data_IF_658118525602
#
_entry.id   IF_658118525602
#
_cell.length_a   1.000
_cell.length_b   1.000
_cell.length_c   1.000
_cell.angle_alpha   90.00
_cell.angle_beta   90.00
_cell.angle_gamma   90.00
#
_symmetry.space_group_name_H-M   'P 1'
#
loop_
_entity.id
_entity.type
_entity.pdbx_description
1 polymer ?
#
# COMPACT_ATOMS: atom_id res chain seq x y z
N UNK A 1 9.28 -4.52 -9.96
CA UNK A 1 8.07 -3.97 -10.10
C UNK A 1 6.86 -4.89 -10.55
N UNK A 2 5.32 -4.58 -10.13
CA UNK A 2 4.39 -5.22 -10.09
C UNK A 2 2.84 -4.64 -10.80
N UNK A 3 2.45 -4.60 -11.06
CA UNK A 3 1.07 -3.88 -11.41
C UNK A 3 -0.31 -4.62 -10.56
N UNK A 4 -1.13 -4.06 -10.13
CA UNK A 4 -2.29 -4.83 -9.48
C UNK A 4 -3.14 -3.67 -10.05
N UNK A 5 -4.58 -4.38 -10.03
CA UNK A 5 -5.78 -3.59 -10.42
C UNK A 5 -6.82 -4.14 -9.30
N UNK A 6 -7.45 -3.54 -9.20
CA UNK A 6 -9.07 -3.58 -8.59
C UNK A 6 -9.89 -3.24 -8.92
N UNK A 7 -11.22 -3.85 -9.30
CA UNK A 7 -12.46 -3.25 -10.15
C UNK A 7 -13.72 -2.54 -9.89
N UNK A 8 -13.46 -2.92 -8.35
CA UNK A 8 -14.47 -2.46 -7.66
C UNK A 8 -13.64 -1.55 -6.36
N UNK A 9 -12.89 -0.88 -6.69
CA UNK A 9 -12.22 -0.17 -5.34
C UNK A 9 -13.07 0.90 -5.24
N UNK A 10 -13.17 1.43 -3.42
CA UNK A 10 -13.35 2.13 -3.22
C UNK A 10 -12.48 3.30 -2.29
N UNK A 11 -13.26 4.84 -2.09
CA UNK A 11 -11.54 5.52 -1.34
C UNK A 11 -11.20 5.04 -0.28
N UNK A 12 -11.92 3.85 0.60
CA UNK A 12 -11.04 3.13 1.37
C UNK A 12 -9.73 2.66 0.76
N UNK A 13 -9.82 2.03 -0.21
CA UNK A 13 -8.71 1.07 -0.79
C UNK A 13 -7.87 2.15 -1.40
N UNK A 14 -8.13 3.36 -2.20
CA UNK A 14 -7.36 4.01 -2.02
C UNK A 14 -5.90 4.63 -0.73
N UNK A 15 -6.76 5.05 0.36
CA UNK A 15 -6.44 5.25 1.31
C UNK A 15 -5.31 4.48 2.16
N UNK A 16 -6.34 2.80 1.62
CA UNK A 16 -5.08 1.92 2.45
C UNK A 16 -4.13 1.41 1.14
N UNK A 17 -3.98 2.01 0.33
CA UNK A 17 -2.96 1.27 -0.90
C UNK A 17 -1.72 2.50 -0.94
N UNK A 18 -2.32 3.73 -0.76
CA UNK A 18 -1.97 5.08 -0.65
C UNK A 18 -0.88 5.27 -1.57
N UNK A 19 -0.88 4.98 -3.17
CA UNK A 19 -0.28 5.11 -4.04
C UNK A 19 -1.04 6.06 -5.07
N UNK A 20 -0.31 6.48 -6.12
CA UNK A 20 -0.63 7.02 -7.51
C UNK A 20 -0.95 5.68 -8.34
N UNK A 21 -1.75 6.28 -9.39
CA UNK A 21 -2.09 5.13 -10.02
C UNK A 21 -3.15 5.20 -10.78
N UNK A 22 -3.58 4.51 -12.22
CA UNK A 22 -4.54 5.16 -12.97
C UNK A 22 -6.70 4.09 -12.60
N UNK A 23 -6.90 5.49 -12.84
CA UNK A 23 -8.64 5.41 -12.54
C UNK A 23 -9.27 5.77 -13.62
N UNK A 24 -10.34 5.04 -14.15
CA UNK A 24 -11.70 5.25 -15.03
C UNK A 24 -12.85 6.05 -14.45
N UNK A 25 -12.94 7.02 -14.91
CA UNK A 25 -13.80 7.96 -14.69
C UNK A 25 -14.38 7.83 -15.72
N UNK A 26 -16.43 8.23 -15.87
CA UNK A 26 -16.91 8.07 -16.80
C UNK A 26 -17.29 9.97 -17.09
N UNK A 27 -17.64 9.61 -18.25
CA UNK A 27 -17.76 11.35 -19.17
C UNK A 27 -19.28 11.61 -18.99
N UNK A 28 -19.17 12.83 -19.01
CA UNK A 28 -21.04 13.41 -19.09
C UNK A 28 -21.44 12.77 -20.61
N UNK A 29 -20.49 12.49 -21.46
CA UNK A 29 -21.01 11.92 -22.71
C UNK A 29 -21.16 10.20 -23.16
N UNK A 30 -21.18 9.77 -21.93
CA UNK A 30 -21.17 8.52 -21.84
C UNK A 30 -20.37 7.15 -21.91
N UNK A 31 -18.86 7.98 -22.13
CA UNK A 31 -17.57 7.58 -23.01
C UNK A 31 -16.75 7.24 -21.64
N UNK A 32 -15.83 6.21 -20.96
CA UNK A 32 -15.12 6.27 -20.03
C UNK A 32 -13.58 6.99 -20.51
N UNK A 33 -13.15 7.38 -19.32
CA UNK A 33 -11.38 7.74 -20.10
C UNK A 33 -10.54 7.31 -18.38
N UNK A 34 -9.92 7.13 -18.98
CA UNK A 34 -8.74 6.49 -18.58
C UNK A 34 -7.87 8.16 -17.71
N UNK A 35 -7.10 8.25 -16.68
CA UNK A 35 -6.42 9.38 -15.83
C UNK A 35 -5.70 8.52 -14.95
N UNK A 36 -4.58 9.15 -14.47
CA UNK A 36 -3.28 9.18 -13.80
C UNK A 36 -4.02 9.90 -12.62
N UNK A 37 -4.42 9.15 -11.26
CA UNK A 37 -4.66 9.73 -10.27
C UNK A 37 -3.41 10.09 -9.42
N UNK A 38 -2.53 11.35 -9.14
CA UNK A 38 -1.66 11.70 -8.61
C UNK A 38 -1.49 11.86 -7.03
N UNK A 39 -2.78 12.40 -6.82
CA UNK A 39 -2.72 12.48 -5.14
C UNK A 39 -4.28 12.67 -4.79
N UNK A 40 -5.05 13.09 -3.94
CA UNK A 40 -6.14 13.05 -2.99
C UNK A 40 -5.85 13.75 -1.66
N UNK A 41 -6.64 15.26 -1.17
CA UNK A 41 -6.62 15.90 0.01
C UNK A 41 -7.66 15.64 0.23
N UNK A 42 -8.37 16.24 1.32
CA UNK A 42 -9.64 16.39 2.40
C UNK A 42 -11.06 16.23 1.11
N UNK A 43 -10.85 17.01 0.25
CA UNK A 43 -11.91 17.89 -0.66
C UNK A 43 -11.66 17.42 -2.31
N UNK A 44 -10.17 17.48 -3.23
CA UNK A 44 -10.04 17.38 -4.02
C UNK A 44 -8.66 16.29 -4.26
N UNK A 45 -9.45 15.76 -5.16
CA UNK A 45 -8.27 14.48 -6.71
C UNK A 45 -7.42 15.31 -7.22
N UNK A 46 -6.30 14.96 -7.40
CA UNK A 46 -5.86 15.63 -8.22
C UNK A 46 -5.14 14.19 -9.68
N UNK A 47 -5.58 14.41 -10.81
CA UNK A 47 -5.28 13.80 -12.27
C UNK A 47 -4.69 14.35 -13.04
N UNK A 48 -3.80 13.41 -13.62
CA UNK A 48 -3.10 13.81 -14.77
C UNK A 48 -3.79 13.75 -15.83
N UNK A 49 -3.71 14.67 -16.48
CA UNK A 49 -4.58 14.09 -18.08
C UNK A 49 -3.72 14.90 -19.34
N UNK A 50 -3.38 14.53 -20.27
CA UNK A 50 -2.49 14.98 -21.35
C UNK A 50 -1.09 15.88 -20.96
N UNK A 51 -0.41 15.57 -19.50
CA UNK A 51 0.31 16.54 -19.26
C UNK A 51 -0.29 17.62 -18.31
N UNK A 52 -0.97 17.68 -18.51
CA UNK A 52 -1.83 18.77 -17.70
C UNK A 52 -2.69 18.64 -16.09
N UNK A 53 -1.99 18.40 -15.08
CA UNK A 53 -3.01 18.60 -13.64
C UNK A 53 -4.31 18.93 -13.67
N UNK A 54 -5.29 18.35 -13.83
CA UNK A 54 -6.74 18.47 -13.53
C UNK A 54 -7.41 18.49 -12.03
N UNK A 55 -7.72 19.47 -11.63
CA UNK A 55 -8.47 19.66 -9.88
C UNK A 55 -9.55 18.90 -10.32
N UNK A 56 -10.50 18.00 -9.52
CA UNK A 56 -11.52 17.60 -9.51
C UNK A 56 -12.11 17.58 -8.33
N UNK A 57 -12.92 17.76 -7.75
CA UNK A 57 -14.34 17.40 -6.62
C UNK A 57 -13.97 16.15 -6.24
N UNK A 58 -13.92 15.46 -4.80
CA UNK A 58 -14.02 14.41 -4.27
C UNK A 58 -15.52 13.58 -4.70
N UNK A 59 -15.98 14.51 -4.19
CA UNK A 59 -17.65 13.74 -4.17
C UNK A 59 -17.75 13.30 -5.94
N UNK A 60 -17.65 14.25 -6.58
CA UNK A 60 -17.54 14.44 -8.28
C UNK A 60 -16.48 13.32 -8.84
N UNK A 61 -15.67 13.13 -8.29
CA UNK A 61 -14.64 11.94 -8.53
C UNK A 61 -15.44 10.76 -7.97
N UNK A 62 -15.79 10.10 -7.23
CA UNK A 62 -16.12 8.87 -6.18
C UNK A 62 -18.23 9.10 -7.17
N UNK A 63 -18.62 9.84 -7.90
CA UNK A 63 -19.47 9.60 -8.44
C UNK A 63 -19.63 9.20 -10.19
N UNK A 64 -17.98 9.54 -10.59
CA UNK A 64 -17.48 9.70 -11.54
C UNK A 64 -17.03 8.12 -11.93
N UNK A 65 -16.56 8.03 -10.70
CA UNK A 65 -15.25 6.95 -11.25
C UNK A 65 -16.26 5.46 -11.19
N UNK A 66 -15.50 4.60 -11.91
CA UNK A 66 -15.94 3.53 -12.12
C UNK A 66 -15.80 2.40 -10.95
N UNK A 67 -14.71 2.90 -10.36
CA UNK A 67 -14.07 1.52 -9.09
C UNK A 67 -13.00 0.68 -9.72
N UNK A 68 -12.41 1.07 -10.82
CA UNK A 68 -11.39 1.08 -11.51
C UNK A 68 -10.07 1.33 -11.07
N UNK A 69 -8.83 0.90 -10.45
CA UNK A 69 -7.78 1.22 -9.96
C UNK A 69 -6.92 0.56 -10.35
N UNK A 70 -5.38 0.39 -11.03
CA UNK A 70 -4.31 0.35 -11.32
C UNK A 70 -3.72 0.70 -10.57
N UNK A 71 -2.39 0.47 -9.88
CA UNK A 71 -1.40 0.35 -9.37
C UNK A 71 0.04 -0.01 -9.37
N UNK A 72 1.24 0.48 -9.29
CA UNK A 72 2.13 -0.02 -9.00
C UNK A 72 2.44 -0.05 -7.80
N UNK A 73 3.64 -1.33 -7.51
CA UNK A 73 3.98 -1.30 -6.44
C UNK A 73 4.89 -2.80 -6.78
N UNK A 74 5.90 -2.61 -5.45
CA UNK A 74 7.52 -3.78 -5.98
C UNK A 74 7.00 -4.08 -4.70
N UNK A 75 7.20 -5.56 -4.36
CA UNK A 75 7.16 -6.35 -3.20
C UNK A 75 8.95 -6.78 -3.17
N UNK A 76 9.04 -7.52 -2.45
CA UNK A 76 10.49 -8.02 -1.87
C UNK A 76 10.97 -8.82 -3.01
N UNK A 77 11.88 -8.99 -3.20
CA UNK A 77 11.95 -10.04 -4.72
C UNK A 77 12.36 -11.48 -4.57
N UNK A 78 11.91 -11.98 -2.88
CA UNK A 78 12.18 -13.74 -2.55
C UNK A 78 11.37 -14.02 -2.24
N UNK A 79 9.31 -12.97 -2.24
CA UNK A 79 8.67 -13.73 -1.57
C UNK A 79 7.54 -12.71 -1.23
N UNK A 80 6.34 -13.51 -1.18
CA UNK A 80 4.91 -12.71 -1.60
C UNK A 80 4.45 -12.53 -0.54
N UNK A 81 4.56 -13.73 0.81
CA UNK A 81 3.56 -13.99 1.53
C UNK A 81 4.97 -14.91 2.73
N UNK A 82 4.72 -14.53 4.42
CA UNK A 82 5.35 -15.24 5.26
C UNK A 82 4.45 -14.91 5.99
N UNK A 83 4.40 -16.46 6.76
CA UNK A 83 3.53 -16.88 7.97
C UNK A 83 4.22 -17.74 9.02
N UNK A 84 3.49 -18.41 9.77
CA UNK A 84 3.71 -19.12 11.21
C UNK A 84 4.55 -20.86 10.08
N UNK A 85 5.50 -20.81 10.92
CA UNK A 85 6.08 -22.15 10.32
C UNK A 85 7.00 -21.83 9.47
N UNK A 86 7.02 -21.40 8.18
CA UNK A 86 7.58 -20.68 7.50
C UNK A 86 9.53 -20.80 7.82
N UNK A 87 9.98 -21.19 6.76
CA UNK A 87 11.35 -21.54 7.01
C UNK A 87 12.09 -20.43 5.55
N UNK A 88 12.51 -19.12 5.45
CA UNK A 88 12.91 -18.25 4.87
C UNK A 88 13.56 -17.18 5.12
N UNK A 89 15.10 -17.75 5.15
CA UNK A 89 15.69 -16.46 5.80
C UNK A 89 16.14 -15.43 4.72
N UNK A 90 16.12 -15.10 3.75
CA UNK A 90 16.05 -13.99 2.73
C UNK A 90 15.18 -13.25 3.47
N UNK A 91 13.80 -13.78 3.97
CA UNK A 91 12.56 -12.84 4.02
C UNK A 91 12.67 -12.48 5.52
N UNK A 92 13.34 -13.37 6.32
CA UNK A 92 13.15 -12.64 7.42
C UNK A 92 14.20 -11.52 8.30
N UNK A 93 14.90 -12.20 7.25
CA UNK A 93 16.01 -10.89 7.34
C UNK A 93 15.49 -9.61 6.89
N UNK A 94 14.92 -9.66 5.65
CA UNK A 94 13.99 -8.47 5.06
C UNK A 94 13.13 -7.79 6.17
N UNK A 95 12.56 -8.71 6.77
CA UNK A 95 11.08 -8.27 7.61
C UNK A 95 11.70 -7.45 8.88
N UNK A 96 12.69 -8.05 9.46
CA UNK A 96 13.09 -7.64 10.91
C UNK A 96 14.39 -6.57 10.59
N UNK A 97 14.43 -6.15 9.22
CA UNK A 97 15.54 -5.05 9.43
C UNK A 97 14.21 -4.17 9.10
N UNK A 98 13.60 -4.13 8.27
CA UNK A 98 11.95 -3.41 8.04
C UNK A 98 11.46 -2.69 9.36
N UNK A 99 11.03 -3.76 10.25
CA UNK A 99 10.51 -3.51 11.87
C UNK A 99 11.36 -3.14 12.54
N UNK A 100 13.11 -3.70 12.74
CA UNK A 100 14.14 -2.41 13.36
C UNK A 100 14.19 -0.99 13.04
N UNK A 101 13.74 -1.09 11.70
CA UNK A 101 13.78 0.98 11.10
C UNK A 101 12.90 1.48 11.52
N UNK A 102 11.67 1.48 12.18
CA UNK A 102 10.28 1.83 12.15
C UNK A 102 9.96 2.09 13.64
N UNK A 103 11.04 1.61 14.73
CA UNK A 103 11.00 1.20 16.52
C UNK A 103 12.04 0.88 17.01
N UNK A 104 12.43 1.73 18.14
CA UNK A 104 14.07 1.57 18.90
C UNK A 104 13.40 0.57 19.78
N UNK A 105 12.35 -0.09 20.02
CA UNK A 105 12.03 -1.43 20.60
C UNK A 105 11.92 -2.66 19.82
N UNK A 106 12.12 -2.33 18.54
CA UNK A 106 12.05 -3.66 17.68
C UNK A 106 13.63 -4.67 18.40
N UNK A 107 13.47 -5.55 18.56
CA UNK A 107 14.55 -6.47 18.33
C UNK A 107 14.93 -7.19 16.92
N UNK A 108 15.67 -7.78 16.61
CA UNK A 108 16.37 -9.01 15.57
C UNK A 108 16.30 -10.23 16.97
N UNK A 109 15.15 -11.19 15.98
CA UNK A 109 14.85 -12.44 16.83
C UNK A 109 16.04 -13.78 16.19
N UNK A 110 17.15 -14.07 16.66
CA UNK A 110 17.92 -15.30 16.32
C UNK A 110 16.84 -16.38 15.64
N UNK A 111 16.13 -16.78 14.45
CA UNK A 111 15.44 -17.57 14.22
C UNK A 111 16.30 -18.68 13.41
N UNK A 112 16.99 -18.63 12.76
CA UNK A 112 18.19 -19.68 11.83
C UNK A 112 17.14 -19.31 10.98
N UNK A 113 16.38 -18.31 10.63
CA UNK A 113 15.19 -17.69 9.18
C UNK A 113 13.87 -18.61 9.57
N UNK A 114 13.42 -19.04 10.62
CA UNK A 114 12.14 -19.59 10.39
C UNK A 114 11.71 -18.62 11.08
N UNK A 115 10.09 -18.39 10.31
CA UNK A 115 8.80 -17.71 11.15
C UNK A 115 8.67 -18.11 12.56
N UNK A 116 9.36 -17.57 13.47
CA UNK A 116 8.59 -18.05 14.99
C UNK A 116 7.53 -17.59 15.43
N UNK A 117 6.87 -18.02 16.70
CA UNK A 117 5.96 -17.61 17.63
C UNK A 117 6.20 -16.17 18.03
N UNK A 118 7.76 -15.55 18.20
CA UNK A 118 7.98 -14.45 19.15
C UNK A 118 8.35 -13.14 17.60
N UNK A 119 8.11 -13.39 16.19
CA UNK A 119 8.24 -13.00 14.92
C UNK A 119 6.58 -12.51 14.74
N UNK A 120 5.99 -13.70 14.54
CA UNK A 120 4.84 -13.66 14.64
C UNK A 120 4.28 -12.37 15.70
N UNK A 121 4.17 -12.19 16.67
CA UNK A 121 4.22 -11.44 17.47
C UNK A 121 4.31 -9.92 17.66
N UNK A 122 5.80 -9.90 16.90
CA UNK A 122 6.43 -8.45 16.68
C UNK A 122 5.60 -7.72 14.84
N UNK A 123 4.96 -8.78 14.19
CA UNK A 123 3.86 -8.66 13.35
C UNK A 123 2.61 -8.33 13.46
N UNK A 124 1.76 -9.11 14.48
CA UNK A 124 0.60 -8.25 15.05
C UNK A 124 0.88 -7.67 15.50
N UNK A 125 1.55 -7.09 16.28
CA UNK A 125 1.63 -5.86 17.17
C UNK A 125 1.80 -4.43 16.19
N UNK A 126 2.99 -4.92 15.33
CA UNK A 126 2.83 -3.91 14.19
C UNK A 126 1.58 -3.54 12.92
N UNK A 127 0.84 -5.14 13.00
CA UNK A 127 -0.25 -4.52 11.99
C UNK A 127 -1.29 -3.78 13.01
N UNK A 128 -1.40 -4.18 14.16
CA UNK A 128 -2.38 -3.55 15.59
C UNK A 128 -1.97 -1.79 15.10
N UNK A 129 -0.70 -1.26 15.64
CA UNK A 129 -0.61 -0.02 15.15
C UNK A 129 -0.60 0.82 13.68
N UNK A 130 -0.39 0.12 12.67
CA UNK A 130 -0.73 0.26 11.65
C UNK A 130 -2.07 -0.05 11.02
N UNK A 131 -3.48 -0.21 11.84
CA UNK A 131 -4.93 -0.34 11.56
C UNK A 131 -4.75 -0.91 10.63
N UNK A 132 -4.11 -2.39 10.31
CA UNK A 132 -4.34 -3.24 9.38
C UNK A 132 -4.96 -4.82 10.58
N UNK A 133 -5.22 -5.61 9.50
CA UNK A 133 -5.71 -7.10 10.07
C UNK A 133 -4.58 -7.33 10.91
N UNK A 134 -4.44 -7.48 12.71
CA UNK A 134 -3.67 -8.77 13.27
C UNK A 134 -3.54 -10.11 13.10
N UNK A 135 -3.24 -10.27 12.20
CA UNK A 135 -3.45 -11.97 12.00
C UNK A 135 -1.78 -12.31 11.91
N UNK A 136 -0.89 -11.72 12.21
CA UNK A 136 0.41 -12.13 11.90
C UNK A 136 0.69 -12.87 11.09
N UNK A 137 0.26 -12.54 9.62
CA UNK A 137 0.72 -13.10 8.36
C UNK A 137 1.40 -11.69 7.55
N UNK A 138 2.93 -11.98 7.14
CA UNK A 138 3.29 -10.63 6.34
C UNK A 138 2.64 -11.16 4.75
N UNK A 139 1.31 -10.57 4.48
CA UNK A 139 0.95 -10.76 2.88
C UNK A 139 1.17 -9.37 2.54
N UNK A 140 0.47 -9.22 1.17
CA UNK A 140 0.06 -7.69 0.25
C UNK A 140 0.09 -6.23 1.10
N UNK A 141 -0.58 -6.65 1.97
CA UNK A 141 -1.01 -5.20 2.54
C UNK A 141 0.20 -4.70 3.50
N UNK A 142 0.45 -5.59 5.12
CA UNK A 142 1.75 -5.72 5.65
C UNK A 142 2.73 -5.31 4.85
N UNK A 143 3.14 -5.94 3.76
CA UNK A 143 4.56 -5.33 2.34
C UNK A 143 3.94 -4.21 2.41
N UNK A 144 3.32 -4.04 1.81
CA UNK A 144 3.51 -2.29 1.28
C UNK A 144 3.32 -1.09 2.20
N UNK A 145 2.87 -1.47 3.70
CA UNK A 145 3.17 -0.92 4.31
C UNK A 145 4.24 -0.62 5.27
N UNK A 146 4.92 -1.50 5.26
CA UNK A 146 6.34 -2.07 5.80
C UNK A 146 7.10 -1.21 4.73
N UNK A 147 6.99 -1.27 3.50
CA UNK A 147 7.26 -0.49 2.36
C UNK A 147 7.36 1.35 2.24
N UNK A 148 6.26 1.45 2.24
CA UNK A 148 5.60 2.76 2.61
C UNK A 148 6.20 3.53 4.12
N UNK A 149 6.66 3.04 4.99
CA UNK A 149 7.21 3.55 6.37
C UNK A 149 8.77 3.61 6.31
N UNK A 150 9.90 2.62 5.24
CA UNK A 150 10.71 2.35 5.26
C UNK A 150 11.43 2.95 3.94
N UNK A 151 10.58 3.47 3.24
CA UNK A 151 11.40 4.00 1.37
C UNK A 151 10.55 4.86 1.82
N UNK A 152 10.88 6.14 1.57
CA UNK A 152 10.70 7.62 1.18
C UNK A 152 10.63 8.09 0.00
N UNK A 153 11.15 7.19 -1.00
CA UNK A 153 11.00 7.41 -2.25
C UNK A 153 9.98 6.68 -3.24
N UNK A 154 8.98 6.15 -2.43
CA UNK A 154 7.97 5.56 -2.73
C UNK A 154 6.87 7.11 -2.63
N UNK A 155 5.96 6.87 -4.09
CA UNK A 155 5.34 8.51 -4.31
C UNK A 155 4.02 8.03 -3.42
N UNK A 156 2.95 8.54 -2.58
CA UNK A 156 2.28 8.94 -1.87
C UNK A 156 1.31 9.13 -2.29
N UNK A 157 -0.32 8.69 -2.71
CA UNK A 157 -1.36 9.42 -2.65
C UNK A 157 -1.78 10.54 -1.70
N UNK A 158 -1.82 10.06 -0.47
CA UNK A 158 -2.14 11.32 0.38
C UNK A 158 -0.61 11.72 0.22
N UNK A 159 -0.97 13.37 1.20
CA UNK A 159 0.27 13.85 1.71
C UNK A 159 0.38 13.24 3.05
N UNK A 160 1.39 13.12 3.45
CA UNK A 160 1.31 12.92 4.97
C UNK A 160 0.96 14.11 5.83
N UNK A 161 0.15 13.90 6.59
CA UNK A 161 -0.21 14.66 7.84
C UNK A 161 1.14 15.41 8.39
N UNK A 162 1.34 16.66 8.47
CA UNK A 162 2.63 17.49 9.62
C UNK A 162 1.67 17.90 10.50
#
# INVERSE_FOLDING_TARGET
MRAEALDQATIYNLTVIDRPGIVVLKKSSGLAKSQMLINVDESTVYLLENGEIVLLDKQIFEERWTGTYVYLWQPPKDFLLLQADDVNKPALSWLQAKLGAMSEDSYNIISGGRYTEAVQQQVIEFQRQQNILPDGIVGPQTLMRLNQLTDETIPRLFKADN
#
